data_IF_275503771336
#
_entry.id   IF_275503771336
#
_cell.length_a   1.000
_cell.length_b   1.000
_cell.length_c   1.000
_cell.angle_alpha   90.00
_cell.angle_beta   90.00
_cell.angle_gamma   90.00
#
_symmetry.space_group_name_H-M   'P 1'
#
loop_
_entity.id
_entity.type
_entity.pdbx_description
1 polymer ?
#
# COMPACT_ATOMS: atom_id res chain seq x y z
N UNK A 1 -13.52 15.67 12.55
CA UNK A 1 -13.06 14.75 12.09
C UNK A 1 -12.07 14.53 10.69
N UNK A 2 -11.42 13.75 10.47
CA UNK A 2 -10.06 14.11 9.12
C UNK A 2 -9.19 12.76 8.50
N UNK A 3 -10.56 12.00 8.54
CA UNK A 3 -10.18 11.15 7.49
C UNK A 3 -11.65 9.96 7.86
N UNK A 4 -11.86 9.20 6.56
CA UNK A 4 -12.65 7.97 6.64
C UNK A 4 -12.42 6.90 7.76
N UNK A 5 -13.66 6.16 7.78
CA UNK A 5 -14.07 5.06 8.51
C UNK A 5 -12.93 4.05 8.46
N UNK A 6 -12.36 3.00 9.85
CA UNK A 6 -11.35 2.22 9.22
C UNK A 6 -12.08 0.98 8.03
N UNK A 7 -11.37 0.88 7.10
CA UNK A 7 -11.44 -0.51 6.50
C UNK A 7 -10.78 -1.61 6.60
N UNK A 8 -11.75 -2.93 7.21
CA UNK A 8 -10.94 -4.35 7.42
C UNK A 8 -11.26 -5.08 6.44
N UNK A 9 -9.95 -5.74 6.04
CA UNK A 9 -9.23 -6.91 4.90
C UNK A 9 -9.20 -7.92 5.21
N UNK A 10 -9.86 -9.18 4.70
CA UNK A 10 -9.33 -10.30 5.27
C UNK A 10 -9.05 -10.95 4.01
N UNK A 11 -8.02 -11.14 3.81
CA UNK A 11 -7.37 -11.65 2.20
C UNK A 11 -6.84 -13.56 2.90
N UNK A 12 -7.58 -14.72 2.01
CA UNK A 12 -7.55 -16.08 2.28
C UNK A 12 -6.32 -16.69 1.11
N UNK A 13 -5.90 -17.82 1.54
CA UNK A 13 -4.68 -18.07 1.06
C UNK A 13 -4.89 -18.01 -0.52
N UNK A 14 -3.75 -16.99 -1.55
CA UNK A 14 -3.89 -17.11 -3.13
C UNK A 14 -4.59 -15.81 -3.28
N UNK A 15 -5.63 -15.22 -2.27
CA UNK A 15 -5.92 -13.62 -2.82
C UNK A 15 -5.30 -13.12 -2.94
N UNK A 16 -5.36 -12.05 -3.33
CA UNK A 16 -4.59 -10.76 -3.60
C UNK A 16 -5.60 -9.58 -4.09
N UNK A 17 -4.79 -8.15 -4.23
CA UNK A 17 -5.47 -7.02 -4.56
C UNK A 17 -4.22 -6.82 -5.76
N UNK A 18 -4.65 -6.20 -7.25
CA UNK A 18 -3.77 -5.83 -7.51
C UNK A 18 -3.35 -4.58 -7.68
N UNK A 19 -2.14 -3.87 -7.97
CA UNK A 19 -1.37 -2.94 -7.84
C UNK A 19 -2.30 -1.34 -8.40
N UNK A 20 -2.76 -0.55 -7.46
CA UNK A 20 -3.55 0.53 -7.54
C UNK A 20 -3.02 1.78 -6.30
N UNK A 21 -3.98 2.74 -7.14
CA UNK A 21 -4.14 4.27 -6.14
C UNK A 21 -5.09 4.04 -5.27
N UNK A 22 -4.63 4.82 -4.30
CA UNK A 22 -5.54 4.95 -3.21
C UNK A 22 -6.82 6.28 -3.77
N UNK A 23 -5.59 7.15 -4.39
CA UNK A 23 -5.84 8.60 -5.04
C UNK A 23 -7.44 8.63 -5.88
N UNK A 24 -8.66 9.10 -6.46
CA UNK A 24 -9.50 9.23 -6.97
C UNK A 24 -8.99 10.14 -8.57
N UNK A 25 -9.39 9.13 -9.08
CA UNK A 25 -9.31 10.00 -10.69
C UNK A 25 -10.37 10.90 -11.38
N UNK A 26 -11.58 9.84 -10.41
CA UNK A 26 -12.59 10.91 -11.31
C UNK A 26 -13.47 12.13 -10.31
N UNK A 27 -13.91 12.88 -11.02
CA UNK A 27 -14.64 13.83 -10.39
C UNK A 27 -15.71 14.27 -9.07
N UNK A 28 -16.19 13.06 -9.64
CA UNK A 28 -17.64 12.75 -8.49
C UNK A 28 -16.96 12.24 -7.05
N UNK A 29 -16.52 11.22 -7.12
CA UNK A 29 -15.19 11.34 -5.53
C UNK A 29 -15.17 12.29 -4.86
N UNK A 30 -13.92 12.56 -5.94
CA UNK A 30 -13.27 13.70 -5.23
C UNK A 30 -14.05 14.83 -4.93
N UNK A 31 -15.01 15.00 -5.30
CA UNK A 31 -16.22 16.36 -5.28
C UNK A 31 -17.02 15.70 -3.73
N UNK A 32 -17.25 14.44 -3.62
CA UNK A 32 -18.00 14.09 -2.51
C UNK A 32 -17.39 13.68 -1.19
N UNK A 33 -16.50 13.57 -1.76
CA UNK A 33 -15.37 12.62 0.01
C UNK A 33 -13.74 13.76 0.43
N UNK A 34 -13.44 14.51 -0.75
CA UNK A 34 -12.51 15.30 -0.88
C UNK A 34 -11.28 14.25 -1.84
N UNK A 35 -10.12 14.21 -1.19
CA UNK A 35 -9.32 13.65 -1.49
C UNK A 35 -8.46 12.75 -0.92
N UNK A 36 -7.82 11.66 -1.06
CA UNK A 36 -6.81 10.97 0.15
C UNK A 36 -5.69 10.92 -0.22
N UNK A 37 -5.17 11.59 0.48
CA UNK A 37 -3.62 12.25 0.80
C UNK A 37 -2.75 11.43 0.76
N UNK A 38 -2.64 10.67 2.10
CA UNK A 38 -2.01 9.57 2.25
C UNK A 38 -3.03 8.38 2.82
N UNK A 39 -2.04 7.56 3.41
CA UNK A 39 -3.02 5.71 3.58
C UNK A 39 -2.16 5.63 5.00
N UNK A 40 -2.82 4.73 5.95
CA UNK A 40 -2.19 3.83 7.14
C UNK A 40 -2.62 2.59 7.26
N UNK A 41 -2.03 1.74 6.86
CA UNK A 41 -2.07 0.36 6.65
C UNK A 41 -1.93 -0.36 7.71
N UNK A 42 -2.44 -1.14 8.59
CA UNK A 42 -2.15 -1.63 9.34
C UNK A 42 -2.23 -3.34 9.51
N UNK A 43 -1.35 -3.86 10.02
CA UNK A 43 -1.30 -5.47 9.90
C UNK A 43 -1.75 -5.93 11.21
N UNK A 44 -2.72 -6.76 10.67
CA UNK A 44 -3.38 -7.14 11.74
C UNK A 44 -3.46 -8.48 12.32
N UNK A 45 -2.27 -9.12 11.45
CA UNK A 45 -2.38 -10.92 11.78
C UNK A 45 -0.57 -10.53 11.39
N UNK A 46 0.29 -11.86 11.56
CA UNK A 46 1.49 -12.37 10.93
C UNK A 46 1.00 -13.60 9.71
N UNK A 47 2.09 -12.85 9.12
CA UNK A 47 1.19 -13.91 7.00
C UNK A 47 2.62 -14.60 6.90
N UNK A 48 2.44 -15.67 7.11
CA UNK A 48 3.83 -16.88 7.00
C UNK A 48 4.47 -17.04 5.45
N UNK A 49 3.74 -16.73 4.59
CA UNK A 49 4.31 -16.96 3.23
C UNK A 49 2.97 -15.88 2.19
N UNK A 50 3.94 -14.72 1.58
CA UNK A 50 3.33 -13.73 0.96
C UNK A 50 2.46 -12.86 1.61
N UNK A 51 1.35 -12.39 0.84
CA UNK A 51 0.95 -11.18 1.79
C UNK A 51 1.51 -9.65 1.77
N UNK A 52 2.69 -9.96 1.41
CA UNK A 52 3.66 -8.51 0.98
C UNK A 52 2.64 -7.24 0.63
N UNK A 53 3.12 -6.08 1.18
CA UNK A 53 2.68 -4.80 0.76
C UNK A 53 3.79 -4.45 -0.26
N UNK A 54 3.55 -4.22 -1.63
CA UNK A 54 4.25 -4.11 -2.75
C UNK A 54 4.05 -2.88 -3.56
N UNK A 55 5.19 -1.74 -3.82
CA UNK A 55 5.58 -0.62 -4.16
C UNK A 55 5.85 -0.34 -5.63
N UNK A 56 5.68 -0.81 -6.81
CA UNK A 56 6.01 -1.59 -8.03
C UNK A 56 6.89 -0.34 -8.32
N UNK A 57 6.36 1.04 -8.31
CA UNK A 57 6.80 1.81 -9.50
C UNK A 57 7.74 3.09 -8.33
N UNK A 58 7.71 2.03 -6.98
CA UNK A 58 8.81 3.37 -5.78
C UNK A 58 10.26 2.80 -6.13
N UNK A 59 10.69 4.67 -6.30
CA UNK A 59 12.04 4.41 -6.37
C UNK A 59 13.17 4.05 -5.16
N UNK A 60 13.61 2.79 -5.07
CA UNK A 60 14.06 2.59 -4.34
C UNK A 60 15.10 1.59 -4.32
N UNK A 61 16.59 0.90 -3.84
CA UNK A 61 17.14 -0.07 -3.78
C UNK A 61 16.66 -0.85 -3.18
N UNK A 62 15.32 -1.62 -3.44
CA UNK A 62 14.44 -2.19 -3.00
C UNK A 62 15.02 -4.18 -2.82
N UNK A 63 15.93 -4.24 -2.97
CA UNK A 63 17.41 -5.41 -2.79
C UNK A 63 17.63 -5.53 -1.30
N UNK A 64 18.05 -4.34 -0.57
CA UNK A 64 18.39 -3.83 0.65
C UNK A 64 17.19 -4.01 1.66
N UNK A 65 15.89 -4.54 1.60
CA UNK A 65 15.45 -4.94 2.96
C UNK A 65 16.03 -6.00 2.81
N UNK A 66 15.45 -5.95 4.87
CA UNK A 66 16.43 -7.29 5.60
C UNK A 66 15.78 -8.60 5.05
N UNK A 67 14.63 -8.61 4.86
CA UNK A 67 13.61 -9.55 4.27
C UNK A 67 13.96 -10.24 3.02
N UNK A 68 14.68 -9.38 2.28
CA UNK A 68 14.45 -9.88 0.54
C UNK A 68 14.58 -11.31 0.03
N UNK A 69 15.06 -12.12 0.71
CA UNK A 69 14.93 -13.55 0.45
C UNK A 69 14.47 -14.46 0.73
N UNK A 70 12.98 -13.59 1.75
CA UNK A 70 11.51 -14.11 2.49
C UNK A 70 11.07 -13.97 1.32
N UNK A 71 10.97 -12.69 0.95
CA UNK A 71 9.77 -11.76 -0.23
C UNK A 71 9.15 -13.11 -1.41
N UNK A 72 8.09 -13.02 -1.71
CA UNK A 72 7.79 -14.02 -2.50
C UNK A 72 8.17 -13.16 -3.96
N UNK A 73 7.33 -14.18 -4.72
CA UNK A 73 8.08 -13.36 -6.93
C UNK A 73 7.66 -11.86 -6.84
N UNK A 74 6.40 -11.99 -6.48
CA UNK A 74 5.31 -10.74 -6.66
C UNK A 74 5.75 -9.84 -5.81
N UNK A 75 6.81 -9.52 -4.52
CA UNK A 75 7.27 -8.67 -3.63
C UNK A 75 8.02 -8.29 -4.14
N UNK A 76 8.83 -9.28 -4.90
CA UNK A 76 10.23 -8.89 -5.63
C UNK A 76 10.55 -7.79 -7.02
N UNK A 77 9.03 -7.42 -7.21
CA UNK A 77 8.75 -6.71 -7.98
C UNK A 77 9.07 -4.79 -7.47
N UNK A 78 9.27 -4.44 -6.53
CA UNK A 78 9.18 -3.10 -6.12
C UNK A 78 9.45 -3.57 -4.53
N UNK A 79 9.80 -2.22 -4.14
CA UNK A 79 9.74 -2.17 -2.62
C UNK A 79 8.65 -2.99 -2.02
N UNK A 80 8.91 -3.68 -0.51
CA UNK A 80 7.92 -4.22 -0.41
C UNK A 80 8.29 -4.55 0.89
N UNK A 81 7.00 -4.52 1.93
CA UNK A 81 6.79 -4.68 3.16
C UNK A 81 5.95 -5.92 3.49
N UNK A 82 6.67 -6.60 4.06
CA UNK A 82 6.07 -7.92 4.71
C UNK A 82 4.99 -8.12 5.89
N UNK A 83 4.03 -8.31 5.81
CA UNK A 83 2.73 -8.14 6.61
C UNK A 83 3.13 -8.49 8.44
N UNK A 84 3.40 -7.86 8.74
CA UNK A 84 3.49 -8.13 10.54
C UNK A 84 2.64 -7.95 12.08
N UNK A 85 2.16 -8.72 12.59
CA UNK A 85 1.15 -7.75 13.66
C UNK A 85 1.74 -6.90 14.12
N UNK A 86 0.64 -5.94 14.37
CA UNK A 86 0.94 -4.30 14.99
C UNK A 86 1.51 -3.61 14.12
N UNK A 87 2.74 -4.05 13.27
CA UNK A 87 3.20 -3.06 12.20
C UNK A 87 2.36 -2.25 12.07
N UNK A 88 2.45 -0.67 11.49
CA UNK A 88 1.78 -0.19 10.39
C UNK A 88 2.47 0.33 9.05
N UNK A 89 2.09 0.85 7.89
CA UNK A 89 2.28 1.32 6.87
C UNK A 89 1.89 2.51 6.86
N UNK A 90 2.40 3.61 6.50
CA UNK A 90 1.84 4.89 6.42
C UNK A 90 3.00 5.61 4.93
N UNK A 91 2.11 5.88 3.74
CA UNK A 91 2.43 6.38 2.37
C UNK A 91 1.30 7.36 2.42
N UNK A 92 2.10 8.65 1.47
CA UNK A 92 1.52 9.44 0.82
C UNK A 92 0.83 9.18 -0.14
N UNK A 93 0.07 9.28 -0.84
CA UNK A 93 -0.75 9.03 -1.79
C UNK A 93 -0.70 10.48 -3.41
N UNK A 94 -0.27 11.77 -2.31
CA UNK A 94 0.13 12.93 -3.21
C UNK A 94 1.03 13.99 -2.72
N UNK A 95 1.75 14.30 -3.05
CA UNK A 95 2.83 15.28 -2.77
C UNK A 95 2.78 16.06 -2.42
N UNK A 96 3.70 17.07 -1.85
CA UNK A 96 3.21 18.29 -1.42
C UNK A 96 2.66 19.55 -1.51
N UNK A 97 3.22 19.47 -2.88
CA UNK A 97 2.50 20.40 -3.89
C UNK A 97 0.57 20.15 -4.38
N UNK A 98 0.09 19.00 -3.69
CA UNK A 98 -0.89 18.19 -4.27
C UNK A 98 -1.16 17.53 -5.47
N UNK A 99 0.06 17.20 -6.28
CA UNK A 99 -0.14 16.56 -7.52
C UNK A 99 -0.27 15.09 -7.00
N UNK A 100 -0.87 13.95 -7.93
CA UNK A 100 -0.98 12.70 -7.87
C UNK A 100 0.84 12.19 -7.94
N UNK A 101 0.85 11.30 -6.88
CA UNK A 101 2.18 10.35 -7.00
C UNK A 101 2.13 9.21 -7.23
N UNK A 102 2.48 8.82 -8.80
CA UNK A 102 2.69 7.83 -9.16
C UNK A 102 3.51 6.61 -8.76
N UNK A 103 4.78 7.33 -7.86
CA UNK A 103 4.97 6.13 -7.08
C UNK A 103 4.72 5.41 -5.54
N UNK A 104 3.20 5.86 -5.43
CA UNK A 104 2.05 5.46 -4.45
C UNK A 104 1.49 4.44 -5.23
N UNK A 105 1.58 3.78 -6.52
CA UNK A 105 1.26 2.73 -6.89
C UNK A 105 1.42 1.41 -5.98
N UNK A 106 0.06 0.88 -5.61
CA UNK A 106 0.73 -0.45 -4.39
C UNK A 106 -0.30 -1.38 -4.29
N UNK A 107 0.16 -2.58 -4.32
CA UNK A 107 -1.00 -3.94 -4.00
C UNK A 107 -0.32 -4.84 -3.72
#
# INVERSE_FOLDING_TARGET
>A
ENGEGLQILHYEVGQKYEPHYDYFLDEFNTRNGGQRIATVLMYLSDVEEGGETVFPTAIANFSSVPWWNDLSQCARKGLSVKPKRGDALLFWSMRPDASLDPSSLHG
#
